data_IF_423323975703
#
_entry.id   IF_423323975703
#
_cell.length_a   1.000
_cell.length_b   1.000
_cell.length_c   1.000
_cell.angle_alpha   90.00
_cell.angle_beta   90.00
_cell.angle_gamma   90.00
#
_symmetry.space_group_name_H-M   'P 1'
#
loop_
_entity.id
_entity.type
_entity.pdbx_description
1 polymer ?
#
# COMPACT_ATOMS: atom_id res chain seq x y z
N UNK A 1 9.12 -4.20 -6.09
CA UNK A 1 9.07 -5.14 -4.60
C UNK A 1 10.19 -4.21 -4.19
N UNK A 2 10.60 -3.24 -4.38
CA UNK A 2 11.64 -1.98 -3.27
C UNK A 2 10.86 -1.28 -2.62
N UNK A 3 9.51 -1.02 -3.61
CA UNK A 3 9.02 0.18 -2.95
C UNK A 3 8.47 -0.16 -1.23
N UNK A 4 7.66 -1.41 -1.62
CA UNK A 4 6.59 -1.89 -0.69
C UNK A 4 7.34 -1.64 1.08
N UNK A 5 8.73 -2.65 0.33
CA UNK A 5 9.48 -2.75 1.31
C UNK A 5 10.07 -1.29 2.00
N UNK A 6 10.43 -0.65 1.51
CA UNK A 6 10.64 0.94 2.09
C UNK A 6 9.99 1.47 2.52
N UNK A 7 8.40 1.65 2.17
CA UNK A 7 6.83 1.83 2.66
C UNK A 7 6.98 1.77 4.34
N UNK A 8 7.07 -0.17 4.61
CA UNK A 8 6.87 -0.95 5.80
C UNK A 8 8.20 -0.04 6.62
N UNK A 9 8.99 -0.12 6.19
CA UNK A 9 10.25 0.28 6.77
C UNK A 9 10.26 2.01 7.27
N UNK A 10 9.69 2.71 6.59
CA UNK A 10 8.89 4.04 6.63
C UNK A 10 8.28 4.27 8.17
N UNK A 11 7.07 3.62 7.76
CA UNK A 11 6.26 3.64 8.45
C UNK A 11 6.02 2.99 9.90
N UNK A 12 6.26 2.25 10.03
CA UNK A 12 6.67 1.20 10.98
C UNK A 12 7.15 1.80 12.51
N UNK A 13 8.27 2.28 12.08
CA UNK A 13 8.39 3.56 13.37
C UNK A 13 7.69 4.31 13.53
N UNK A 14 6.86 4.74 12.86
CA UNK A 14 6.14 6.13 12.92
C UNK A 14 4.97 5.34 13.24
N UNK A 15 4.09 4.25 13.37
CA UNK A 15 3.14 3.84 14.03
C UNK A 15 3.03 3.42 16.01
N UNK A 16 2.54 3.58 16.61
CA UNK A 16 2.64 3.17 18.43
C UNK A 16 2.65 1.69 18.11
N UNK A 17 3.12 1.33 19.24
CA UNK A 17 3.28 -0.40 19.61
C UNK A 17 2.06 -1.10 18.79
N UNK A 18 0.89 -0.85 19.41
CA UNK A 18 -0.13 -1.81 19.34
C UNK A 18 -0.53 -1.64 17.39
N UNK A 19 -0.43 -0.48 16.76
CA UNK A 19 -0.71 -0.56 15.63
C UNK A 19 0.27 -1.21 14.85
N UNK A 20 1.87 -1.28 15.07
CA UNK A 20 2.47 -2.16 14.26
C UNK A 20 2.52 -3.71 14.50
N UNK A 21 1.95 -3.99 15.28
CA UNK A 21 1.73 -5.59 15.33
C UNK A 21 0.61 -5.88 14.89
N UNK A 22 -0.45 -4.56 14.67
CA UNK A 22 -1.58 -5.01 13.71
C UNK A 22 -0.72 -4.78 11.57
N UNK A 23 -0.47 -4.06 11.98
CA UNK A 23 0.28 -3.31 10.39
C UNK A 23 1.11 -4.24 10.16
N UNK A 24 2.38 -5.70 10.68
CA UNK A 24 3.31 -6.05 10.50
C UNK A 24 1.91 -7.47 9.67
N UNK A 25 1.18 -7.70 10.43
CA UNK A 25 0.36 -8.77 10.46
C UNK A 25 -0.62 -9.00 9.29
N UNK A 26 -0.79 -7.25 9.05
CA UNK A 26 -2.09 -7.16 7.98
C UNK A 26 -0.79 -6.86 6.46
N UNK A 27 0.15 -6.36 6.76
CA UNK A 27 0.86 -6.05 5.32
C UNK A 27 0.98 -7.37 4.84
N UNK A 28 1.56 -8.42 5.24
CA UNK A 28 2.18 -9.92 4.25
C UNK A 28 0.69 -10.60 3.55
N UNK A 29 -0.23 -10.17 4.42
CA UNK A 29 -1.35 -10.83 3.62
C UNK A 29 -1.54 -9.73 2.39
N UNK A 30 -1.46 -8.78 2.91
CA UNK A 30 -2.36 -7.41 1.51
C UNK A 30 -1.06 -7.45 0.14
N UNK A 31 0.59 -7.78 0.79
CA UNK A 31 1.33 -7.95 -0.11
C UNK A 31 1.02 -9.08 -1.01
N UNK A 32 1.04 -10.25 -0.40
CA UNK A 32 0.48 -11.84 -0.98
C UNK A 32 -0.96 -11.67 -2.02
N UNK A 33 -1.72 -10.72 -1.42
CA UNK A 33 -2.82 -10.26 -2.38
C UNK A 33 -2.33 -9.09 -3.78
N UNK A 34 -1.44 -8.21 -3.54
CA UNK A 34 -1.26 -7.17 -4.09
C UNK A 34 -0.16 -7.65 -5.62
N UNK A 35 0.45 -8.75 -4.87
CA UNK A 35 1.81 -9.51 -6.24
C UNK A 35 1.40 -10.19 -7.15
N UNK A 36 0.41 -10.86 -7.42
CA UNK A 36 -0.16 -11.37 -8.47
C UNK A 36 -0.90 -10.13 -9.32
N UNK A 37 -1.40 -8.95 -8.74
CA UNK A 37 -2.12 -7.69 -9.40
C UNK A 37 -1.13 -7.24 -9.44
N UNK A 38 0.03 -6.89 -9.18
CA UNK A 38 0.94 -5.76 -9.85
C UNK A 38 0.95 -5.32 -10.91
N UNK A 39 0.54 -5.78 -11.77
CA UNK A 39 0.27 -5.12 -13.37
C UNK A 39 -0.49 -4.23 -13.91
N UNK A 40 -1.35 -5.09 -13.04
CA UNK A 40 -2.84 -4.24 -12.76
C UNK A 40 -3.26 -3.21 -11.97
N UNK A 41 -2.10 -2.85 -11.12
CA UNK A 41 -2.22 -2.04 -10.03
C UNK A 41 -1.36 -0.74 -10.69
N UNK A 42 -1.86 0.51 -10.71
CA UNK A 42 -1.64 1.95 -10.68
C UNK A 42 -1.26 2.88 -9.35
N UNK A 43 -0.02 3.10 -9.30
CA UNK A 43 0.50 3.84 -7.94
C UNK A 43 0.31 5.09 -7.97
N UNK A 44 -0.18 5.88 -7.07
CA UNK A 44 -0.50 7.33 -7.13
C UNK A 44 0.21 7.96 -5.34
N UNK A 45 0.53 8.85 -5.83
CA UNK A 45 1.62 9.57 -4.94
C UNK A 45 0.68 10.76 -4.69
N UNK A 46 0.50 11.17 -3.03
CA UNK A 46 0.35 12.69 -2.94
C UNK A 46 0.86 13.45 -3.53
N UNK A 47 0.05 14.93 -3.98
CA UNK A 47 0.79 16.21 -4.25
C UNK A 47 1.66 16.52 -4.42
N UNK A 48 2.41 16.35 -2.79
CA UNK A 48 4.06 16.84 -2.65
C UNK A 48 5.07 15.80 -3.06
N UNK A 49 4.33 14.83 -3.63
CA UNK A 49 4.90 13.88 -4.38
C UNK A 49 6.77 12.98 -2.97
N UNK A 50 6.23 13.34 -2.11
CA UNK A 50 7.65 12.64 -1.22
C UNK A 50 7.74 11.39 -1.58
N UNK A 51 9.46 11.13 -1.45
CA UNK A 51 9.53 9.66 -1.94
C UNK A 51 9.58 8.89 -0.51
N UNK A 52 9.19 9.53 0.54
CA UNK A 52 8.47 8.97 1.69
C UNK A 52 6.96 8.92 1.96
N UNK A 53 6.23 9.51 1.47
CA UNK A 53 4.17 9.74 1.35
C UNK A 53 4.37 8.01 0.68
N UNK A 54 2.96 8.18 1.62
CA UNK A 54 1.74 7.33 1.27
C UNK A 54 1.47 6.92 -0.64
N UNK A 55 1.75 5.89 -0.81
CA UNK A 55 0.84 5.22 -2.10
C UNK A 55 -0.51 4.63 -2.17
N UNK A 56 -1.16 5.19 -2.54
CA UNK A 56 -2.44 5.03 -3.15
C UNK A 56 -2.06 3.88 -4.39
N UNK A 57 -3.19 2.89 -4.19
CA UNK A 57 -3.27 1.50 -5.30
C UNK A 57 -3.97 1.92 -5.76
N UNK A 58 -4.45 1.54 -7.33
CA UNK A 58 -5.62 2.00 -7.79
C UNK A 58 -6.01 0.57 -8.60
N UNK A 59 -6.88 -0.12 -8.84
CA UNK A 59 -7.32 -1.51 -9.90
C UNK A 59 -8.44 -1.30 -10.05
N UNK A 60 -8.75 -1.71 -11.46
CA UNK A 60 -9.99 -1.84 -11.78
C UNK A 60 -10.35 -3.26 -11.61
N UNK A 61 -11.79 -3.66 -10.82
CA UNK A 61 -12.31 -4.84 -10.42
C UNK A 61 -12.77 -5.40 -12.17
N UNK A 62 -12.19 -6.32 -11.76
CA UNK A 62 -12.94 -7.35 -13.50
C UNK A 62 -14.55 -7.03 -13.97
N UNK A 63 -14.47 -6.19 -14.95
CA UNK A 63 -15.93 -5.81 -15.24
C UNK A 63 -16.00 -4.42 -14.89
N UNK A 64 -15.37 -3.92 -13.86
CA UNK A 64 -15.49 -2.11 -13.61
C UNK A 64 -15.20 -1.29 -14.36
N UNK A 65 -15.60 -0.11 -14.84
CA UNK A 65 -15.40 0.74 -15.54
C UNK A 65 -14.69 1.93 -14.19
N UNK A 66 -15.32 1.57 -12.89
CA UNK A 66 -14.71 2.55 -11.81
C UNK A 66 -13.29 1.72 -11.74
N UNK A 67 -12.32 2.70 -11.14
CA UNK A 67 -11.41 2.11 -10.61
C UNK A 67 -11.41 2.26 -8.89
N UNK A 68 -10.82 1.17 -8.17
CA UNK A 68 -10.83 0.99 -6.66
C UNK A 68 -9.37 1.66 -6.21
N UNK A 69 -9.95 2.65 -5.36
CA UNK A 69 -8.21 2.91 -4.89
C UNK A 69 -8.17 2.01 -3.07
N UNK A 70 -7.23 1.45 -3.33
CA UNK A 70 -7.08 1.27 -1.85
C UNK A 70 -5.78 2.27 -1.08
N UNK A 71 -6.00 2.14 0.26
CA UNK A 71 -5.26 3.12 1.14
C UNK A 71 -4.51 1.93 2.27
N UNK A 72 -3.64 2.44 2.55
CA UNK A 72 -2.89 1.95 3.87
C UNK A 72 -3.65 2.87 4.73
N UNK A 73 -4.49 1.51 5.57
CA UNK A 73 -5.42 2.75 7.05
C UNK A 73 -4.69 3.14 8.05
N UNK A 74 -2.73 3.17 8.34
CA UNK A 74 -1.85 3.42 8.94
C UNK A 74 -1.05 3.87 8.20
#
# INVERSE_FOLDING_TARGET
>A
MTFIKRYIKLLTPKLDEGKQELFKKHIEGATKFLLPKLKDLQFFVGEGMHDDASVVLAYYKDGAVDPTFLYFAY
#
